data_IF_553068411067
#
_entry.id   IF_553068411067
#
_cell.length_a   1.000
_cell.length_b   1.000
_cell.length_c   1.000
_cell.angle_alpha   90.00
_cell.angle_beta   90.00
_cell.angle_gamma   90.00
#
_symmetry.space_group_name_H-M   'P 1'
#
loop_
_entity.id
_entity.type
_entity.pdbx_description
1 polymer ?
#
# COMPACT_ATOMS: atom_id res chain seq x y z
N UNK A 1 -3.41 0.57 11.93
CA UNK A 1 -4.11 1.33 11.12
C UNK A 1 -4.23 2.59 10.99
N UNK A 2 -3.55 3.41 10.15
CA UNK A 2 -2.86 4.85 9.39
C UNK A 2 -4.19 5.42 8.93
N UNK A 3 -3.79 6.35 8.48
CA UNK A 3 -4.54 7.24 7.54
C UNK A 3 -3.55 8.15 6.85
N UNK A 4 -4.35 8.21 5.60
CA UNK A 4 -4.15 8.81 4.21
C UNK A 4 -4.72 9.88 3.27
N UNK A 5 -4.10 10.93 3.24
CA UNK A 5 -4.82 11.91 2.43
C UNK A 5 -3.95 11.46 1.00
N UNK A 6 -4.94 11.39 -0.01
CA UNK A 6 -4.51 10.73 -1.35
C UNK A 6 -5.29 11.73 -2.32
N UNK A 7 -4.69 12.42 -4.02
CA UNK A 7 -5.35 12.96 -4.59
C UNK A 7 -5.02 12.00 -5.72
N UNK A 8 -6.07 10.72 -6.42
CA UNK A 8 -5.95 10.15 -7.13
C UNK A 8 -6.91 10.36 -8.44
N UNK A 9 -6.71 10.44 -9.69
CA UNK A 9 -7.19 11.10 -10.77
C UNK A 9 -7.92 12.30 -10.69
N UNK A 10 -7.45 13.70 -9.83
CA UNK A 10 -7.97 14.72 -9.24
C UNK A 10 -9.19 14.78 -8.39
N UNK A 11 -9.09 13.59 -7.87
CA UNK A 11 -10.23 13.20 -6.90
C UNK A 11 -9.44 12.63 -5.38
N UNK A 12 -9.91 13.53 -4.25
CA UNK A 12 -9.45 13.38 -2.87
C UNK A 12 -9.77 12.18 -2.41
N UNK A 13 -9.16 11.35 -2.01
CA UNK A 13 -9.35 10.08 -1.19
C UNK A 13 -9.22 10.12 0.34
N UNK A 14 -9.52 9.68 1.46
CA UNK A 14 -9.21 9.33 2.62
C UNK A 14 -9.26 8.50 2.31
N UNK A 15 -7.87 7.32 2.69
CA UNK A 15 -7.91 6.29 3.06
C UNK A 15 -7.55 5.39 4.00
N UNK A 16 -7.75 4.55 4.83
CA UNK A 16 -7.52 3.76 5.91
C UNK A 16 -6.74 2.80 5.17
N UNK A 17 -5.71 2.08 5.86
CA UNK A 17 -4.77 1.04 5.50
C UNK A 17 -4.04 0.58 6.56
N UNK A 18 -3.92 -0.73 6.74
CA UNK A 18 -2.40 -1.22 7.07
C UNK A 18 -1.33 -1.68 6.38
N UNK A 19 0.35 -0.92 6.90
CA UNK A 19 1.34 -1.30 5.93
C UNK A 19 2.06 -2.23 6.65
N UNK A 20 2.48 -3.02 6.23
CA UNK A 20 3.65 -3.92 6.76
C UNK A 20 4.68 -3.83 5.91
N UNK A 21 5.98 -3.30 6.25
CA UNK A 21 7.38 -3.02 5.75
C UNK A 21 7.82 -4.36 5.17
N UNK A 22 8.19 -4.71 4.17
CA UNK A 22 8.53 -6.06 3.42
C UNK A 22 10.65 -6.13 3.99
N UNK A 23 10.75 -6.98 3.45
CA UNK A 23 12.81 -6.90 4.23
C UNK A 23 13.65 -7.17 2.63
N UNK A 24 13.94 -6.14 3.05
CA UNK A 24 15.10 -5.57 1.55
C UNK A 24 16.18 -6.15 1.46
N UNK A 25 16.46 -7.33 2.37
CA UNK A 25 17.80 -8.00 2.76
C UNK A 25 17.50 -9.75 1.50
N UNK A 26 18.64 -9.46 0.69
CA UNK A 26 18.52 -11.15 0.23
C UNK A 26 19.46 -11.62 1.14
N UNK A 27 18.95 -12.57 1.90
CA UNK A 27 19.68 -13.50 2.77
C UNK A 27 20.10 -14.91 2.27
N UNK A 28 21.47 -14.75 1.67
CA UNK A 28 22.29 -16.01 1.65
C UNK A 28 22.86 -16.58 2.84
N UNK A 29 22.71 -17.91 2.60
CA UNK A 29 22.75 -19.23 3.43
C UNK A 29 24.23 -19.90 3.30
N UNK A 30 25.30 -20.31 3.74
CA UNK A 30 26.57 -20.90 3.80
C UNK A 30 25.90 -22.52 2.63
N UNK A 31 24.65 -22.57 2.95
CA UNK A 31 24.51 -24.27 1.91
C UNK A 31 24.25 -23.69 0.44
N UNK A 32 24.50 -22.33 -0.32
CA UNK A 32 24.05 -21.87 -1.03
C UNK A 32 22.47 -21.44 -1.40
N UNK A 33 21.75 -21.76 -0.43
CA UNK A 33 20.55 -21.50 -0.86
C UNK A 33 20.21 -19.92 -0.40
N UNK A 34 19.19 -19.25 -0.49
CA UNK A 34 18.73 -17.64 -0.10
C UNK A 34 17.33 -17.68 0.07
N UNK A 35 17.01 -16.84 0.81
CA UNK A 35 15.71 -16.12 0.93
C UNK A 35 15.19 -15.00 0.29
N UNK A 36 14.76 -15.19 -0.22
CA UNK A 36 14.41 -13.40 -1.62
C UNK A 36 13.97 -12.51 -0.59
N UNK A 37 14.03 -11.11 -1.23
CA UNK A 37 13.29 -10.18 -0.34
C UNK A 37 11.65 -10.44 -0.30
N UNK A 38 11.36 -9.96 1.05
CA UNK A 38 9.99 -9.64 0.58
C UNK A 38 9.42 -8.14 -0.07
N UNK A 39 8.38 -8.09 -0.25
CA UNK A 39 7.90 -6.81 -0.50
C UNK A 39 6.93 -6.42 0.54
N UNK A 40 6.83 -5.23 0.14
CA UNK A 40 6.35 -3.92 1.12
C UNK A 40 4.46 -4.40 0.94
N UNK A 41 3.68 -4.50 2.24
CA UNK A 41 1.95 -4.89 1.98
C UNK A 41 1.29 -3.49 2.18
N UNK A 42 0.60 -3.49 1.32
CA UNK A 42 -0.73 -2.95 2.10
C UNK A 42 -2.01 -3.20 2.03
N UNK A 43 -2.59 -3.23 3.27
CA UNK A 43 -4.16 -3.83 3.27
C UNK A 43 -5.21 -2.88 3.83
N UNK A 44 -5.71 -2.52 2.30
CA UNK A 44 -6.38 -1.31 2.58
C UNK A 44 -7.95 -1.91 3.42
N UNK A 45 -7.98 -1.21 4.16
CA UNK A 45 -9.35 -1.05 4.80
C UNK A 45 -10.98 -0.56 4.37
N UNK A 46 -10.46 0.87 4.04
CA UNK A 46 -11.29 1.45 3.83
C UNK A 46 -11.05 2.90 2.76
N UNK A 47 -11.82 3.19 2.07
CA UNK A 47 -11.83 4.66 0.83
C UNK A 47 -12.64 5.33 1.39
N UNK A 48 -12.18 6.40 1.19
CA UNK A 48 -13.75 7.62 1.63
C UNK A 48 -13.18 8.86 0.26
N UNK A 49 -14.18 9.25 0.02
CA UNK A 49 -14.77 10.40 -0.64
C UNK A 49 -15.71 11.03 -0.16
N UNK A 50 -15.68 12.49 0.14
CA UNK A 50 -16.95 13.40 1.05
C UNK A 50 -17.79 12.41 1.53
N UNK A 51 -17.14 11.79 2.63
CA UNK A 51 -17.55 11.07 3.63
C UNK A 51 -18.11 10.11 3.85
N UNK A 52 -18.27 9.70 2.47
CA UNK A 52 -18.71 8.62 1.42
C UNK A 52 -18.12 6.97 1.86
N UNK A 53 -18.02 5.99 2.27
CA UNK A 53 -17.28 4.63 1.99
C UNK A 53 -17.57 4.40 0.06
N UNK A 54 -16.35 4.19 -0.25
CA UNK A 54 -16.23 3.69 -1.91
C UNK A 54 -15.71 2.63 -2.37
N UNK A 55 -15.03 1.89 -0.86
CA UNK A 55 -14.02 0.42 -1.23
C UNK A 55 -14.87 -0.24 -2.40
N UNK A 56 -15.85 -0.70 -2.33
CA UNK A 56 -16.54 -1.55 -2.83
C UNK A 56 -17.06 -1.23 -4.51
N UNK A 57 -16.88 0.19 -5.13
CA UNK A 57 -17.17 0.74 -5.65
C UNK A 57 -15.72 1.29 -6.75
N UNK A 58 -14.59 1.01 -6.02
CA UNK A 58 -13.83 1.06 -6.76
C UNK A 58 -13.27 -0.07 -7.51
N UNK A 59 -12.40 -0.04 -8.71
CA UNK A 59 -12.06 -1.45 -9.90
C UNK A 59 -10.60 -1.52 -9.09
N UNK A 60 -10.23 -3.16 -9.39
CA UNK A 60 -8.32 -3.62 -9.07
C UNK A 60 -7.54 -2.48 -9.69
N UNK A 61 -7.44 -1.75 -10.75
CA UNK A 61 -6.56 -1.15 -11.12
C UNK A 61 -6.57 0.07 -10.46
N UNK A 62 -7.69 0.55 -9.77
CA UNK A 62 -7.65 2.11 -9.07
C UNK A 62 -6.83 1.72 -7.65
N UNK A 63 -7.48 0.45 -7.15
CA UNK A 63 -7.27 -0.30 -5.95
C UNK A 63 -5.35 -0.54 -6.09
N UNK A 64 -5.05 -0.63 -7.07
CA UNK A 64 -3.25 -0.92 -7.18
C UNK A 64 -2.69 0.57 -7.26
N UNK A 65 -3.30 1.49 -7.77
CA UNK A 65 -2.51 3.03 -8.19
C UNK A 65 -2.71 3.43 -6.81
N UNK A 66 -3.82 3.30 -5.80
CA UNK A 66 -3.41 3.88 -4.43
C UNK A 66 -2.70 2.91 -3.48
N UNK A 67 -2.02 1.58 -3.37
CA UNK A 67 -1.44 0.86 -2.60
C UNK A 67 0.02 1.25 -3.43
N UNK A 68 0.27 1.34 -4.58
CA UNK A 68 1.78 2.23 -5.12
C UNK A 68 1.64 3.57 -4.51
N UNK A 69 0.44 4.28 -4.39
CA UNK A 69 0.79 5.66 -3.83
C UNK A 69 1.40 5.51 -2.71
N UNK A 70 0.55 4.19 -1.68
CA UNK A 70 0.53 4.87 -0.07
C UNK A 70 2.22 4.35 0.04
N UNK A 71 2.79 3.00 -0.27
CA UNK A 71 3.96 2.57 0.00
C UNK A 71 5.06 3.57 -1.11
N UNK A 72 4.72 4.39 -1.81
CA UNK A 72 5.36 5.30 -2.04
C UNK A 72 5.79 6.14 -0.90
N UNK A 73 4.89 6.87 -0.59
CA UNK A 73 4.76 7.60 0.61
C UNK A 73 5.48 7.33 1.67
N UNK A 74 5.25 5.59 1.89
CA UNK A 74 5.55 5.23 3.42
C UNK A 74 7.21 4.96 2.91
N UNK A 75 7.50 5.14 2.11
CA UNK A 75 9.26 4.52 1.80
C UNK A 75 9.99 6.39 1.88
N UNK A 76 8.95 7.10 1.98
CA UNK A 76 9.65 8.65 1.98
C UNK A 76 9.48 9.27 2.70
N UNK A 77 8.60 9.04 3.66
CA UNK A 77 8.71 9.25 5.39
C UNK A 77 9.82 9.35 6.78
#
# INVERSE_FOLDING_TARGET
MKQIELTIREVNLLVEYDFEKGDDGVRYYPDGTGYPPTSDTVDIIKIMVDDVDIYDLIDDGCIEDIEDAIIFEENNL
#
